data_IF_273348851596
#
_entry.id   IF_273348851596
#
_cell.length_a   1.000
_cell.length_b   1.000
_cell.length_c   1.000
_cell.angle_alpha   90.00
_cell.angle_beta   90.00
_cell.angle_gamma   90.00
#
_symmetry.space_group_name_H-M   'P 1'
#
loop_
_entity.id
_entity.type
_entity.pdbx_description
1 polymer ?
#
# COMPACT_ATOMS: atom_id res chain seq x y z
N UNK A 1 57.41 15.40 -0.21
CA UNK A 1 56.38 16.35 -0.72
C UNK A 1 55.23 15.20 -1.08
N UNK A 2 54.37 14.81 -0.57
CA UNK A 2 53.20 14.80 -0.45
C UNK A 2 52.38 13.89 -1.17
N UNK A 3 51.70 12.88 -1.69
CA UNK A 3 50.33 12.75 -1.17
C UNK A 3 49.14 12.38 -2.18
N UNK A 4 48.73 12.07 -2.51
CA UNK A 4 47.58 10.56 -1.81
C UNK A 4 47.17 10.26 -2.82
N UNK A 5 46.91 8.42 -1.99
CA UNK A 5 45.92 7.50 -2.82
C UNK A 5 44.23 8.72 -2.95
N UNK A 6 44.01 8.51 -4.12
CA UNK A 6 41.96 8.70 -4.28
C UNK A 6 41.88 7.58 -3.47
N UNK A 7 41.11 7.86 -2.42
CA UNK A 7 40.22 6.93 -1.90
C UNK A 7 39.03 6.81 -2.91
N UNK A 8 38.25 5.40 -2.72
CA UNK A 8 37.32 5.10 -3.60
C UNK A 8 36.28 5.83 -2.50
N UNK A 9 35.76 6.79 -3.22
CA UNK A 9 34.39 7.06 -2.77
C UNK A 9 33.02 6.30 -2.64
N UNK A 10 33.37 5.34 -1.39
CA UNK A 10 31.92 4.74 -1.05
C UNK A 10 31.00 5.66 -0.42
N UNK A 11 30.08 6.53 -1.22
CA UNK A 11 29.31 7.34 -0.68
C UNK A 11 27.89 6.69 -1.18
N UNK A 12 27.53 5.92 0.02
CA UNK A 12 26.37 5.25 0.30
C UNK A 12 25.16 6.26 -0.12
N UNK A 13 25.05 5.50 -1.54
CA UNK A 13 23.69 5.75 -2.03
C UNK A 13 22.08 5.26 -0.75
N UNK A 14 21.32 6.20 -0.29
CA UNK A 14 20.42 5.36 0.35
C UNK A 14 19.28 5.56 -0.30
N UNK A 15 18.92 4.64 -0.97
CA UNK A 15 17.87 4.18 -1.72
C UNK A 15 16.41 5.06 -1.57
N UNK A 16 15.77 5.80 -2.11
CA UNK A 16 14.58 6.25 -1.57
C UNK A 16 13.52 5.51 -0.82
N UNK A 17 13.64 4.57 -1.12
CA UNK A 17 12.69 3.47 -0.95
C UNK A 17 12.93 3.37 0.82
N UNK A 18 14.16 2.91 1.19
CA UNK A 18 14.74 2.75 2.79
C UNK A 18 14.64 3.91 3.54
N UNK A 19 14.43 5.54 2.77
CA UNK A 19 13.94 6.80 3.43
C UNK A 19 12.54 6.86 4.01
N UNK A 20 11.67 6.36 3.03
CA UNK A 20 10.20 5.91 2.84
C UNK A 20 10.02 5.21 3.89
N UNK A 21 10.70 3.81 3.88
CA UNK A 21 10.42 2.88 5.18
C UNK A 21 10.62 3.17 6.63
N UNK A 22 11.61 4.29 6.62
CA UNK A 22 11.80 4.72 7.90
C UNK A 22 11.05 6.17 8.65
N UNK A 23 10.60 6.66 7.48
CA UNK A 23 9.54 7.78 7.96
C UNK A 23 8.24 7.05 8.10
N UNK A 24 7.81 6.50 7.10
CA UNK A 24 6.51 5.48 7.84
C UNK A 24 6.84 4.72 9.24
N UNK A 25 7.62 3.98 9.25
CA UNK A 25 8.16 3.11 11.14
C UNK A 25 8.04 4.69 11.55
N UNK A 26 8.66 6.25 11.78
CA UNK A 26 8.69 6.47 12.63
C UNK A 26 7.68 7.18 13.10
N UNK A 27 6.65 7.10 11.57
CA UNK A 27 5.22 7.95 12.09
C UNK A 27 4.12 6.86 12.87
N UNK A 28 4.48 5.42 12.12
CA UNK A 28 3.52 4.27 13.20
C UNK A 28 3.79 4.42 14.52
N UNK A 29 5.16 4.07 14.56
CA UNK A 29 5.83 3.27 16.21
C UNK A 29 4.82 5.08 17.01
N UNK A 30 4.34 4.31 18.02
CA UNK A 30 4.21 5.00 19.41
C UNK A 30 5.71 5.19 19.93
N UNK A 31 6.02 6.44 20.01
CA UNK A 31 6.75 7.31 21.47
C UNK A 31 6.65 6.34 22.65
N UNK A 32 5.43 6.41 22.73
CA UNK A 32 5.33 5.94 24.41
C UNK A 32 5.57 4.41 24.77
N UNK A 33 5.02 3.27 23.43
CA UNK A 33 5.39 2.08 23.95
C UNK A 33 6.93 1.45 23.52
N UNK A 34 7.38 2.42 23.19
CA UNK A 34 9.00 1.44 22.00
C UNK A 34 8.76 0.46 21.13
N UNK A 35 7.73 0.38 21.29
CA UNK A 35 7.19 -0.76 20.28
C UNK A 35 7.66 -0.53 18.64
N UNK A 36 8.55 -1.75 18.25
CA UNK A 36 8.60 -0.78 16.91
C UNK A 36 8.44 -1.88 16.16
N UNK A 37 6.92 -1.16 15.46
CA UNK A 37 6.32 -1.86 14.82
C UNK A 37 6.81 -2.27 12.88
N UNK A 38 7.06 -3.23 12.52
CA UNK A 38 7.05 -3.62 11.43
C UNK A 38 5.86 -4.29 11.12
N UNK A 39 5.36 -4.06 9.78
CA UNK A 39 4.42 -4.78 9.84
C UNK A 39 4.56 -6.16 9.70
N UNK A 40 3.52 -7.26 9.99
CA UNK A 40 3.37 -8.52 9.67
C UNK A 40 2.89 -8.93 8.30
N UNK A 41 2.44 -7.93 7.51
CA UNK A 41 1.63 -8.24 6.15
C UNK A 41 1.68 -7.18 5.67
N UNK A 42 1.38 -6.84 4.32
CA UNK A 42 0.92 -5.72 3.40
C UNK A 42 0.05 -6.44 2.50
N UNK A 43 -0.74 -5.18 2.31
CA UNK A 43 -1.45 -5.14 0.98
C UNK A 43 -1.31 -4.20 0.00
N UNK A 44 -1.19 -3.89 -0.99
CA UNK A 44 -0.90 -2.85 -1.93
C UNK A 44 -1.87 -3.15 -3.21
N UNK A 45 -3.09 -1.78 -3.03
CA UNK A 45 -4.14 -1.86 -3.35
C UNK A 45 -4.04 -0.90 -5.06
N UNK A 46 -4.12 -1.57 -5.75
CA UNK A 46 -3.56 -0.72 -7.29
C UNK A 46 -4.88 -0.61 -8.16
N UNK A 47 -4.59 0.27 -9.24
CA UNK A 47 -5.60 0.57 -10.67
C UNK A 47 -6.56 1.81 -10.22
N UNK A 48 -5.98 2.70 -9.47
CA UNK A 48 -6.60 3.90 -10.34
C UNK A 48 -6.26 4.49 -11.68
N UNK A 49 -6.73 4.69 -12.41
CA UNK A 49 -6.88 5.53 -13.65
C UNK A 49 -7.57 7.01 -14.10
N UNK A 50 -6.99 7.54 -14.81
CA UNK A 50 -7.59 8.82 -14.82
C UNK A 50 -8.70 9.06 -16.35
N UNK A 51 -8.66 8.18 -17.14
CA UNK A 51 -9.58 7.94 -18.07
C UNK A 51 -10.53 6.74 -17.66
N UNK A 52 -11.68 6.82 -17.66
CA UNK A 52 -12.74 6.44 -16.90
C UNK A 52 -14.09 6.66 -16.84
N UNK A 53 -15.27 6.01 -17.19
CA UNK A 53 -16.79 5.94 -17.10
C UNK A 53 -16.34 5.01 -16.35
N UNK A 54 -17.24 4.87 -15.02
CA UNK A 54 -17.51 3.60 -14.17
C UNK A 54 -17.96 2.83 -14.55
N UNK A 55 -17.99 1.69 -14.12
CA UNK A 55 -18.82 0.41 -14.23
C UNK A 55 -18.82 0.18 -12.73
N UNK A 56 -20.22 -0.39 -12.65
CA UNK A 56 -20.60 -0.66 -11.15
C UNK A 56 -20.12 -1.94 -10.92
N UNK A 57 -19.36 -1.55 -9.63
CA UNK A 57 -18.53 -3.12 -9.61
C UNK A 57 -19.04 -3.08 -7.72
N UNK A 58 -19.01 -4.08 -7.15
CA UNK A 58 -19.44 -4.57 -5.43
C UNK A 58 -18.52 -3.88 -4.86
N UNK A 59 -18.26 -2.93 -4.69
CA UNK A 59 -17.07 -1.80 -3.87
C UNK A 59 -17.21 -2.25 -2.94
N UNK A 60 -18.84 -1.99 -1.85
CA UNK A 60 -19.00 -2.30 -0.47
C UNK A 60 -18.41 -4.01 -0.09
N UNK A 61 -18.24 -5.03 -0.65
CA UNK A 61 -18.00 -6.66 -0.23
C UNK A 61 -16.24 -6.28 -0.44
N UNK A 62 -16.02 -5.81 -2.10
CA UNK A 62 -14.35 -5.26 -1.50
C UNK A 62 -14.12 -4.67 -0.40
N UNK A 63 -14.59 -3.32 0.00
CA UNK A 63 -14.08 -2.86 1.25
C UNK A 63 -14.27 -3.71 2.39
N UNK A 64 -15.06 -4.21 2.88
CA UNK A 64 -15.88 -5.00 3.99
C UNK A 64 -14.08 -6.15 3.92
N UNK A 65 -13.87 -6.84 2.81
CA UNK A 65 -13.19 -8.30 2.38
C UNK A 65 -11.75 -7.64 2.80
N UNK A 66 -10.89 -6.16 2.11
CA UNK A 66 -9.54 -5.42 2.12
C UNK A 66 -9.58 -5.13 3.85
N UNK A 67 -10.48 -4.60 4.67
CA UNK A 67 -10.71 -4.46 6.00
C UNK A 67 -10.54 -6.01 6.71
N UNK A 68 -11.63 -6.49 6.69
CA UNK A 68 -11.29 -7.70 7.60
C UNK A 68 -10.34 -8.82 7.14
N UNK A 69 -9.33 -9.01 5.79
CA UNK A 69 -8.47 -9.20 5.75
C UNK A 69 -7.66 -8.46 6.93
N UNK A 70 -7.24 -7.35 6.43
CA UNK A 70 -5.97 -6.14 7.27
C UNK A 70 -6.10 -6.70 8.44
N UNK A 71 -7.60 -6.78 9.46
CA UNK A 71 -7.42 -7.35 10.87
C UNK A 71 -7.14 -8.46 11.33
N UNK A 72 -7.23 -9.20 10.25
CA UNK A 72 -7.08 -10.51 10.99
C UNK A 72 -5.21 -10.62 10.46
N UNK A 73 -4.36 -10.18 9.48
CA UNK A 73 -3.22 -10.37 8.98
C UNK A 73 -2.24 -9.53 10.34
N UNK A 74 -2.69 -9.24 11.73
CA UNK A 74 -2.26 -8.45 13.22
C UNK A 74 -2.13 -6.75 12.55
N UNK A 75 -0.79 -6.74 12.25
CA UNK A 75 -0.10 -4.96 12.15
C UNK A 75 0.36 -5.00 10.85
N UNK A 76 -0.78 -4.81 9.65
CA UNK A 76 -1.29 -4.92 8.42
C UNK A 76 -0.81 -3.31 7.87
N UNK A 77 0.00 -3.28 6.47
CA UNK A 77 -0.38 -2.06 5.83
C UNK A 77 -1.11 -2.32 4.79
N UNK A 78 -1.92 -0.96 4.29
CA UNK A 78 -2.67 -1.00 3.24
C UNK A 78 -1.45 0.16 2.73
N UNK A 79 -1.09 0.14 1.46
CA UNK A 79 -0.67 0.91 0.43
C UNK A 79 -1.64 1.33 -0.56
N UNK A 80 -1.64 2.47 -1.05
CA UNK A 80 -2.46 3.32 -1.90
C UNK A 80 -1.50 4.22 -2.81
N UNK A 81 -2.68 4.40 -3.85
CA UNK A 81 -1.63 5.71 -4.47
C UNK A 81 -2.40 7.15 -4.05
N UNK A 82 -3.54 7.53 -3.44
CA UNK A 82 -3.87 8.54 -2.98
C UNK A 82 -4.59 9.02 -3.59
N UNK A 83 -5.32 8.76 -4.92
CA UNK A 83 -5.92 9.82 -6.05
C UNK A 83 -7.58 10.42 -5.29
N UNK A 84 -8.17 11.13 -5.58
CA UNK A 84 -9.24 11.84 -5.01
C UNK A 84 -10.67 11.06 -5.63
N UNK A 85 -10.43 10.00 -6.74
CA UNK A 85 -11.42 9.22 -6.75
C UNK A 85 -10.96 7.67 -7.39
N UNK A 86 -11.90 6.92 -7.87
CA UNK A 86 -11.34 5.69 -8.33
C UNK A 86 -10.90 4.53 -7.02
N UNK A 87 -10.27 4.18 -7.56
CA UNK A 87 -10.11 2.68 -6.67
C UNK A 87 -9.37 3.27 -5.28
N UNK A 88 -8.48 4.59 -5.20
CA UNK A 88 -8.32 5.42 -3.55
C UNK A 88 -9.40 5.83 -3.04
N UNK A 89 -10.28 6.35 -3.55
CA UNK A 89 -11.26 6.62 -3.10
C UNK A 89 -12.13 5.76 -2.31
N UNK A 90 -12.26 4.46 -2.89
CA UNK A 90 -12.96 3.35 -2.61
C UNK A 90 -12.07 2.69 -1.30
N UNK A 91 -10.73 2.40 -1.18
CA UNK A 91 -9.62 1.93 -0.18
C UNK A 91 -10.11 3.42 1.17
N UNK A 92 -9.63 4.28 0.89
CA UNK A 92 -9.98 5.41 1.56
C UNK A 92 -11.09 5.55 2.83
N UNK A 93 -12.38 5.43 1.65
CA UNK A 93 -13.68 5.26 2.37
C UNK A 93 -14.15 3.86 3.15
N UNK A 94 -13.12 2.58 2.67
CA UNK A 94 -13.27 1.89 3.66
C UNK A 94 -12.19 1.88 4.56
N UNK A 95 -11.15 2.29 4.94
CA UNK A 95 -10.27 2.73 5.85
C UNK A 95 -11.11 3.56 6.89
N UNK A 96 -11.69 4.68 6.31
CA UNK A 96 -12.37 5.84 7.10
C UNK A 96 -13.54 4.92 8.27
N UNK A 97 -14.45 4.04 7.15
CA UNK A 97 -15.36 3.70 7.80
C UNK A 97 -14.77 2.43 9.10
N UNK A 98 -13.81 1.94 8.73
CA UNK A 98 -13.16 1.10 9.52
C UNK A 98 -13.12 1.79 10.69
N UNK A 99 -12.06 3.30 11.01
CA UNK A 99 -11.93 3.92 12.20
C UNK A 99 -13.19 4.20 12.49
N UNK A 100 -14.16 4.64 12.06
CA UNK A 100 -15.55 5.34 12.57
C UNK A 100 -16.41 3.93 13.29
N UNK A 101 -16.10 2.41 13.01
CA UNK A 101 -16.78 1.53 13.43
C UNK A 101 -15.97 1.10 14.67
N UNK A 102 -14.32 1.63 14.92
CA UNK A 102 -13.59 0.76 15.71
C UNK A 102 -13.38 2.19 16.88
N UNK A 103 -13.80 3.63 16.54
CA UNK A 103 -14.04 4.51 17.33
C UNK A 103 -15.51 4.51 18.00
N UNK A 104 -16.42 3.98 17.35
CA UNK A 104 -18.24 4.39 17.87
C UNK A 104 -18.15 2.92 18.81
N UNK A 105 -17.25 2.12 18.90
CA UNK A 105 -17.21 0.84 20.15
C UNK A 105 -17.27 1.34 21.46
N UNK A 106 -16.25 2.46 21.05
CA UNK A 106 -15.94 2.27 22.96
C UNK A 106 -17.68 3.64 23.46
N UNK A 107 -18.42 2.40 24.27
CA UNK A 107 -18.69 2.67 25.61
C UNK A 107 -17.13 3.12 26.57
N UNK A 108 -17.21 3.77 27.62
CA UNK A 108 -16.68 4.48 28.34
C UNK A 108 -15.58 6.02 27.70
N UNK A 109 -15.65 6.44 26.84
CA UNK A 109 -14.53 7.27 26.52
C UNK A 109 -13.29 7.36 26.45
N UNK A 110 -12.84 6.89 26.56
CA UNK A 110 -11.33 7.07 26.03
C UNK A 110 -10.51 6.46 24.87
N UNK A 111 -10.97 7.54 23.73
CA UNK A 111 -10.19 7.47 22.77
C UNK A 111 -8.82 6.78 22.44
N UNK A 112 -9.07 5.47 21.71
CA UNK A 112 -7.70 4.71 21.09
C UNK A 112 -7.08 5.35 20.43
N UNK A 113 -5.44 5.54 20.30
CA UNK A 113 -4.54 6.27 20.29
C UNK A 113 -4.54 5.70 18.75
N UNK A 114 -4.28 6.22 17.68
CA UNK A 114 -4.02 6.13 16.36
C UNK A 114 -2.71 4.91 16.30
N UNK A 115 -2.53 4.87 17.05
CA UNK A 115 -0.53 4.30 17.60
C UNK A 115 -1.11 2.11 17.77
N UNK A 116 -2.38 2.29 18.35
CA UNK A 116 -2.47 1.15 18.88
C UNK A 116 -3.52 0.21 18.05
N UNK A 117 -4.12 1.00 16.72
CA UNK A 117 -4.62 0.05 16.00
C UNK A 117 -3.56 -0.42 14.46
N UNK A 118 -4.24 -2.10 14.28
CA UNK A 118 -3.23 -3.25 13.66
C UNK A 118 -3.41 -2.81 12.68
N UNK A 119 -4.31 -2.50 11.44
CA UNK A 119 -4.45 -1.72 10.34
C UNK A 119 -4.14 -0.13 10.30
N UNK A 120 -2.90 0.43 9.09
CA UNK A 120 -2.87 1.00 8.85
C UNK A 120 -2.68 1.30 7.20
N UNK A 121 -3.11 2.89 7.12
CA UNK A 121 -3.02 3.46 5.59
C UNK A 121 -1.63 3.76 5.27
N UNK A 122 -1.12 3.72 3.98
CA UNK A 122 -0.24 4.37 3.71
C UNK A 122 -0.27 4.70 2.54
N UNK A 123 -0.42 6.11 2.54
CA UNK A 123 -0.43 6.52 0.44
C UNK A 123 1.35 6.67 0.09
N UNK A 124 1.28 6.21 -1.15
CA UNK A 124 2.14 6.01 -1.88
C UNK A 124 1.98 6.29 -3.49
N UNK A 125 2.59 7.60 -3.57
CA UNK A 125 1.83 8.27 -5.22
C UNK A 125 2.78 7.68 -6.00
N UNK A 126 1.92 7.84 -6.79
CA UNK A 126 2.34 7.04 -8.39
C UNK A 126 2.64 8.35 -9.55
N UNK A 127 4.19 8.58 -9.69
CA UNK A 127 4.53 9.28 -10.92
C UNK A 127 3.92 8.91 -12.55
N UNK A 128 2.62 8.93 -12.23
CA UNK A 128 2.67 8.39 -13.99
C UNK A 128 2.87 9.91 -15.00
N UNK A 129 3.21 9.41 -15.62
CA UNK A 129 4.29 9.69 -16.99
C UNK A 129 3.16 10.80 -17.95
N UNK A 130 3.24 12.01 -17.86
CA UNK A 130 2.82 13.46 -19.32
C UNK A 130 1.40 13.47 -18.79
N UNK A 131 1.56 15.22 -18.33
CA UNK A 131 0.32 16.13 -18.50
C UNK A 131 -1.17 16.23 -17.51
N UNK A 132 -0.36 16.10 -16.46
CA UNK A 132 -1.22 17.22 -15.51
C UNK A 132 -0.19 16.87 -14.18
N UNK A 133 0.70 18.32 -14.78
CA UNK A 133 1.40 19.17 -13.36
C UNK A 133 0.11 19.72 -13.07
N UNK A 134 -0.95 19.54 -12.59
CA UNK A 134 -1.70 20.23 -11.20
C UNK A 134 -1.86 19.37 -10.54
N UNK A 135 -0.88 19.31 -9.59
CA UNK A 135 -1.63 19.38 -8.15
C UNK A 135 -1.76 20.42 -7.20
N UNK A 136 -3.58 20.35 -6.69
CA UNK A 136 -3.61 21.66 -6.20
C UNK A 136 -2.89 21.67 -4.59
N UNK A 137 -1.71 22.73 -4.41
CA UNK A 137 -1.25 23.03 -3.16
C UNK A 137 -2.69 23.70 -2.82
N UNK A 138 -2.82 23.29 -1.42
CA UNK A 138 -3.88 23.75 -0.95
C UNK A 138 -5.66 24.08 -1.34
N UNK A 139 -6.49 23.44 -0.55
CA UNK A 139 -7.41 23.73 0.35
C UNK A 139 -8.61 23.14 0.36
N UNK A 140 -9.08 22.45 1.43
CA UNK A 140 -9.78 23.46 2.58
C UNK A 140 -10.01 22.53 3.72
N UNK A 141 -9.66 22.83 5.01
CA UNK A 141 -10.14 22.94 6.04
C UNK A 141 -11.36 21.51 6.36
N UNK A 142 -11.08 20.75 7.18
CA UNK A 142 -11.93 19.82 8.02
C UNK A 142 -10.95 19.46 9.15
N UNK A 143 -10.72 19.81 10.36
CA UNK A 143 -10.29 19.30 11.37
C UNK A 143 -8.97 18.51 11.53
N UNK A 144 -8.08 19.22 11.93
CA UNK A 144 -6.91 18.36 12.04
C UNK A 144 -6.84 17.74 13.87
N UNK A 145 -7.72 16.60 14.18
CA UNK A 145 -7.89 16.03 15.02
C UNK A 145 -8.48 15.13 15.05
N UNK A 146 -8.96 14.66 13.40
CA UNK A 146 -10.00 13.63 13.26
C UNK A 146 -9.60 12.81 12.09
N UNK A 147 -8.98 13.33 11.23
CA UNK A 147 -7.85 12.58 10.30
C UNK A 147 -6.95 11.41 10.64
N UNK A 148 -7.13 10.21 10.00
CA UNK A 148 -6.38 9.12 9.71
C UNK A 148 -4.89 9.91 9.78
N UNK A 149 -3.74 9.20 10.54
CA UNK A 149 -2.70 9.74 9.60
C UNK A 149 -1.98 9.04 8.25
N UNK A 150 -2.68 9.55 7.12
CA UNK A 150 -2.01 9.29 5.75
C UNK A 150 -0.84 9.45 5.39
N UNK A 151 0.20 8.87 5.71
CA UNK A 151 1.45 9.24 6.03
C UNK A 151 1.70 9.63 3.84
N UNK A 152 1.73 10.87 4.04
CA UNK A 152 2.36 11.17 2.96
C UNK A 152 3.62 11.82 2.36
N UNK A 153 5.02 10.70 1.99
CA UNK A 153 6.15 11.02 1.78
C UNK A 153 6.01 12.18 1.00
N UNK A 154 7.63 12.26 0.67
CA UNK A 154 8.30 13.13 -0.34
C UNK A 154 7.85 12.67 -1.77
N UNK A 155 7.46 12.88 -2.92
CA UNK A 155 7.05 12.58 -4.14
C UNK A 155 8.25 11.91 -4.70
N UNK A 156 8.49 10.25 -5.17
CA UNK A 156 9.57 10.61 -5.37
C UNK A 156 9.42 10.80 -7.08
N UNK A 157 10.59 10.61 -7.74
CA UNK A 157 10.68 11.50 -9.18
C UNK A 157 11.00 10.07 -10.32
N UNK A 158 10.72 8.61 -9.17
CA UNK A 158 10.97 7.75 -9.61
C UNK A 158 10.12 7.13 -10.43
N UNK A 159 9.78 6.99 -11.78
CA UNK A 159 8.59 6.03 -12.18
C UNK A 159 8.98 4.60 -12.05
N UNK A 160 7.42 4.29 -11.67
CA UNK A 160 6.81 2.93 -10.79
C UNK A 160 7.74 3.03 -9.55
N UNK A 161 8.05 4.01 -8.49
CA UNK A 161 8.39 3.77 -7.37
C UNK A 161 7.48 3.04 -6.83
N UNK A 162 6.22 2.86 -6.54
CA UNK A 162 5.32 2.23 -5.56
C UNK A 162 5.79 0.51 -6.11
N UNK A 163 6.28 -0.17 -6.96
CA UNK A 163 6.66 -1.54 -7.62
C UNK A 163 7.99 -1.78 -6.40
N UNK A 164 8.82 -0.43 -6.89
CA UNK A 164 10.19 -0.89 -6.52
C UNK A 164 10.17 -0.55 -4.50
N UNK A 165 9.20 -0.08 -4.02
CA UNK A 165 9.14 -0.09 -2.89
C UNK A 165 8.40 -1.11 -2.29
N UNK A 166 7.61 -2.02 -3.03
CA UNK A 166 6.94 -3.27 -2.80
C UNK A 166 7.78 -4.04 -2.47
N UNK A 167 8.48 -4.57 -3.72
CA UNK A 167 9.73 -5.29 -3.69
C UNK A 167 10.64 -4.78 -2.55
N UNK A 168 10.88 -3.36 -1.94
CA UNK A 168 11.79 -3.04 -0.98
C UNK A 168 11.45 -3.84 0.31
N UNK A 169 10.37 -3.62 0.69
CA UNK A 169 9.07 -4.10 1.47
C UNK A 169 9.29 -5.76 1.71
N UNK A 170 9.01 -6.55 0.67
CA UNK A 170 9.18 -7.59 0.67
C UNK A 170 10.32 -8.81 1.44
N UNK A 171 11.31 -7.87 0.86
CA UNK A 171 12.76 -8.23 1.00
C UNK A 171 12.91 -7.76 2.74
N UNK A 172 12.39 -7.19 3.38
CA UNK A 172 12.59 -6.73 4.93
C UNK A 172 12.19 -7.95 5.71
N UNK A 173 13.01 -8.11 6.26
CA UNK A 173 13.04 -9.29 7.50
C UNK A 173 12.47 -9.00 8.86
N UNK A 174 11.35 -9.85 9.31
CA UNK A 174 10.31 -8.86 10.40
C UNK A 174 10.32 -10.18 11.50
N UNK A 175 10.84 -10.32 12.62
CA UNK A 175 11.14 -10.83 14.13
C UNK A 175 9.43 -11.31 14.41
N UNK A 176 9.08 -12.34 14.56
CA UNK A 176 7.31 -13.07 14.87
C UNK A 176 7.48 -13.51 16.19
N UNK A 177 7.57 -13.08 17.26
CA UNK A 177 8.19 -13.26 18.51
C UNK A 177 6.66 -13.99 18.89
N UNK A 178 6.47 -15.25 19.11
CA UNK A 178 5.35 -16.23 19.92
C UNK A 178 5.72 -17.05 21.20
N UNK A 179 4.78 -17.56 21.91
CA UNK A 179 5.57 -18.38 23.22
C UNK A 179 6.44 -19.56 22.36
N UNK A 180 5.84 -19.79 21.36
CA UNK A 180 6.59 -21.22 21.08
C UNK A 180 7.24 -21.33 19.42
N UNK A 181 7.42 -19.91 19.04
CA UNK A 181 8.12 -19.84 17.95
C UNK A 181 8.75 -18.74 17.79
N UNK A 182 10.20 -18.33 17.62
CA UNK A 182 11.24 -17.24 17.71
C UNK A 182 12.04 -17.28 16.03
N UNK A 183 11.22 -16.88 15.13
CA UNK A 183 12.01 -16.47 13.65
C UNK A 183 11.47 -15.29 13.17
N UNK A 184 12.41 -15.06 12.21
CA UNK A 184 13.07 -13.77 11.21
C UNK A 184 12.18 -14.49 10.13
N UNK A 185 11.24 -13.80 9.25
CA UNK A 185 10.39 -14.03 8.11
C UNK A 185 10.49 -12.52 6.75
N UNK A 186 10.56 -12.93 5.81
CA UNK A 186 10.11 -11.93 5.17
C UNK A 186 8.97 -11.31 5.11
N UNK A 187 8.55 -10.35 4.69
CA UNK A 187 6.98 -9.35 5.25
C UNK A 187 6.43 -9.77 3.77
N UNK A 188 5.38 -10.45 4.57
CA UNK A 188 4.46 -11.33 3.19
C UNK A 188 3.69 -10.08 2.69
N UNK A 189 3.90 -9.62 1.23
CA UNK A 189 2.94 -9.04 0.77
C UNK A 189 1.91 -9.65 -0.72
N UNK A 190 0.62 -8.38 -0.85
CA UNK A 190 0.11 -9.21 -1.53
C UNK A 190 -0.69 -7.64 -2.36
N UNK A 191 -0.63 -8.14 -3.78
CA UNK A 191 -0.39 -7.00 -4.76
C UNK A 191 -2.31 -7.33 -5.34
N UNK A 192 -3.56 -6.17 -4.71
CA UNK A 192 -4.39 -6.05 -5.25
C UNK A 192 -4.51 -5.53 -6.59
N UNK A 193 -5.21 -6.13 -7.54
CA UNK A 193 -6.15 -5.15 -8.80
C UNK A 193 -6.66 -4.99 -8.74
N UNK A 194 -7.61 -3.69 -8.85
CA UNK A 194 -9.20 -3.77 -8.74
C UNK A 194 -9.66 -3.12 -10.29
N UNK A 195 -9.46 -1.72 -10.29
CA UNK A 195 -9.62 -1.47 -11.78
C UNK A 195 -8.03 -1.41 -12.70
N UNK A 196 -7.85 0.00 -13.45
CA UNK A 196 -6.61 -0.11 -14.20
C UNK A 196 -6.38 0.07 -15.44
N UNK A 197 -5.33 1.28 -15.98
CA UNK A 197 -5.07 1.38 -17.04
C UNK A 197 -3.57 0.64 -17.87
N UNK A 198 -2.83 0.67 -18.51
CA UNK A 198 -1.89 0.06 -19.60
C UNK A 198 -1.23 0.21 -18.60
N UNK A 199 -0.75 0.94 -17.68
CA UNK A 199 0.52 0.95 -16.74
C UNK A 199 0.12 0.46 -15.72
N UNK A 200 -1.02 -0.30 -15.02
CA UNK A 200 -1.37 -1.38 -14.81
C UNK A 200 -0.91 -2.78 -15.03
N UNK A 201 -1.14 -3.36 -16.18
CA UNK A 201 -0.53 -4.17 -16.60
C UNK A 201 0.67 -4.45 -16.50
N UNK A 202 1.87 -3.37 -17.01
CA UNK A 202 2.98 -3.02 -17.07
C UNK A 202 3.77 -3.63 -15.21
N UNK A 203 2.44 -3.11 -13.91
CA UNK A 203 2.92 -3.62 -12.84
C UNK A 203 2.81 -4.50 -12.73
N UNK A 204 1.42 -5.44 -12.74
CA UNK A 204 1.11 -6.74 -12.32
C UNK A 204 2.17 -7.49 -13.69
N UNK A 205 2.72 -7.71 -14.74
CA UNK A 205 3.96 -8.30 -14.66
C UNK A 205 5.54 -8.26 -14.20
N UNK A 206 5.99 -7.23 -13.81
CA UNK A 206 6.95 -6.37 -12.90
C UNK A 206 6.65 -7.00 -11.13
N UNK A 207 5.64 -7.27 -11.09
CA UNK A 207 5.06 -7.47 -9.53
C UNK A 207 5.56 -9.07 -9.48
N UNK A 208 5.11 -10.03 -10.74
CA UNK A 208 5.20 -11.13 -10.87
C UNK A 208 6.74 -11.84 -11.31
N UNK A 209 7.50 -10.67 -11.92
CA UNK A 209 8.87 -11.19 -12.19
C UNK A 209 9.53 -11.08 -11.15
N UNK A 210 8.88 -10.19 -10.16
CA UNK A 210 9.65 -9.76 -8.41
C UNK A 210 9.37 -11.32 -7.85
N UNK A 211 8.27 -11.99 -7.77
CA UNK A 211 7.60 -13.05 -7.23
C UNK A 211 6.70 -12.37 -6.37
N UNK A 212 6.26 -11.29 -6.39
CA UNK A 212 5.19 -10.78 -5.44
C UNK A 212 3.81 -11.61 -5.80
N UNK A 213 3.34 -11.60 -5.09
CA UNK A 213 1.62 -12.23 -5.12
C UNK A 213 0.73 -11.24 -6.18
N UNK A 214 -0.23 -11.76 -6.93
CA UNK A 214 -0.75 -10.83 -7.73
C UNK A 214 -2.35 -11.24 -7.44
N UNK A 215 -3.32 -10.52 -6.99
CA UNK A 215 -4.92 -10.52 -6.53
C UNK A 215 -5.67 -10.10 -7.48
N UNK A 216 -6.60 -10.27 -8.82
CA UNK A 216 -7.14 -9.58 -9.60
C UNK A 216 -8.52 -10.16 -9.08
N UNK A 217 -8.99 -8.76 -9.10
CA UNK A 217 -10.33 -8.72 -8.78
C UNK A 217 -11.44 -8.86 -9.79
N UNK A 218 -12.03 -9.79 -10.04
CA UNK A 218 -12.71 -9.70 -11.07
C UNK A 218 -13.94 -9.29 -11.32
N UNK A 219 -14.77 -8.42 -12.22
CA UNK A 219 -16.00 -7.78 -12.31
C UNK A 219 -15.57 -6.25 -12.25
N UNK A 220 -14.46 -5.62 -11.25
CA UNK A 220 -13.49 -4.69 -11.04
C UNK A 220 -14.07 -3.48 -12.40
N UNK A 221 -14.13 -4.30 -13.35
CA UNK A 221 -14.01 -3.22 -15.14
C UNK A 221 -12.11 -3.45 -15.44
N UNK A 222 -12.18 -2.45 -16.48
CA UNK A 222 -10.87 -1.92 -17.21
C UNK A 222 -9.78 -2.70 -17.91
N UNK A 223 -8.69 -2.33 -17.20
CA UNK A 223 -7.37 -3.39 -17.22
C UNK A 223 -7.77 -4.58 -16.45
N UNK A 224 -8.74 -5.14 -15.44
CA UNK A 224 -8.42 -6.18 -14.46
C UNK A 224 -9.68 -7.65 -15.17
N UNK A 225 -10.19 -7.01 -15.73
CA UNK A 225 -11.44 -7.29 -15.72
C UNK A 225 -10.73 -8.21 -17.39
N UNK A 226 -9.95 -7.53 -18.30
CA UNK A 226 -9.31 -7.45 -19.33
C UNK A 226 -8.10 -8.98 -19.21
N UNK A 227 -7.32 -8.52 -18.58
CA UNK A 227 -6.24 -9.39 -17.95
C UNK A 227 -6.77 -10.90 -17.48
N UNK A 228 -8.25 -11.07 -16.85
CA UNK A 228 -8.86 -12.05 -16.10
C UNK A 228 -9.48 -12.69 -17.30
N UNK A 229 -10.27 -11.87 -18.32
CA UNK A 229 -10.50 -12.89 -19.57
C UNK A 229 -9.42 -13.50 -20.56
N UNK A 230 -8.55 -12.63 -20.24
CA UNK A 230 -7.44 -13.08 -21.13
C UNK A 230 -7.03 -14.69 -20.15
N UNK A 231 -6.46 -14.47 -19.23
CA UNK A 231 -6.28 -15.26 -18.52
C UNK A 231 -7.31 -16.47 -18.37
N UNK A 232 -8.34 -16.52 -18.28
CA UNK A 232 -9.94 -17.32 -18.39
C UNK A 232 -9.82 -18.33 -19.96
N UNK A 233 -9.18 -17.48 -21.10
CA UNK A 233 -9.18 -17.81 -21.92
C UNK A 233 -8.22 -19.29 -22.50
N UNK A 234 -6.82 -18.80 -21.99
CA UNK A 234 -5.97 -19.95 -21.71
C UNK A 234 -5.91 -21.23 -20.89
N UNK A 235 -6.96 -21.06 -19.75
CA UNK A 235 -6.38 -22.09 -18.21
C UNK A 235 -5.67 -21.59 -17.88
N UNK A 236 -4.76 -20.65 -17.60
CA UNK A 236 -3.98 -19.99 -16.86
C UNK A 236 -4.00 -19.72 -15.53
N UNK A 237 -5.08 -20.85 -14.71
CA UNK A 237 -5.64 -20.17 -13.42
C UNK A 237 -4.29 -20.45 -12.32
N UNK A 238 -2.57 -20.93 -12.79
CA UNK A 238 -2.01 -21.48 -11.68
C UNK A 238 -1.11 -20.32 -11.44
N UNK A 239 -1.26 -19.56 -12.14
CA UNK A 239 0.17 -18.22 -11.59
C UNK A 239 -0.82 -17.16 -10.88
N UNK A 240 -1.73 -16.24 -10.92
CA UNK A 240 -2.82 -15.85 -10.49
C UNK A 240 -4.05 -16.04 -9.71
N UNK A 241 -4.05 -15.73 -8.35
CA UNK A 241 -5.29 -15.98 -7.54
C UNK A 241 -6.51 -14.95 -8.38
N UNK A 242 -7.55 -15.10 -8.58
CA UNK A 242 -8.63 -14.52 -8.83
C UNK A 242 -9.89 -14.83 -8.16
N UNK A 243 -10.71 -13.40 -7.33
CA UNK A 243 -11.50 -13.68 -6.60
C UNK A 243 -12.69 -12.70 -7.33
N UNK A 244 -13.76 -13.56 -7.12
CA UNK A 244 -14.76 -12.95 -7.71
C UNK A 244 -15.63 -12.54 -6.37
#
# INVERSE_FOLDING_TARGET
MTSSSKEFQSNQDVSEEKQLWKEIRKGVNDLKTKRQLSPTMVFSVIGDSDNFVPRPWPKTVFQTALIEAAKSGGDTWILYSGAEQGVSKVVRDAYKNYEDMEFKIERDGKKISDTDRHVKLIRVPENKSNNSSEYPTSTMLEDEKTQPKIYQPTPSKKKSFLLSFERFISEQTVAFFSKEFDAEMPVPIAVIVCEGDIETVVHISKALDSKLPVIIMKGSGAIADIVVDYLAKYNMYSDAFIIN
#
